data_IF_293140777677
#
_entry.id   IF_293140777677
#
_cell.length_a   1.000
_cell.length_b   1.000
_cell.length_c   1.000
_cell.angle_alpha   90.00
_cell.angle_beta   90.00
_cell.angle_gamma   90.00
#
_symmetry.space_group_name_H-M   'P 1'
#
loop_
_entity.id
_entity.type
_entity.pdbx_description
1 polymer ?
#
# COMPACT_ATOMS: atom_id res chain seq x y z
N UNK A 1 -0.90 3.85 -29.34
CA UNK A 1 -1.34 2.43 -28.77
C UNK A 1 -2.56 3.24 -27.78
N UNK A 2 -3.48 3.19 -27.66
CA UNK A 2 -5.09 3.12 -27.12
C UNK A 2 -4.62 2.53 -25.81
N UNK A 3 -4.90 3.45 -24.29
CA UNK A 3 -4.28 2.89 -23.15
C UNK A 3 -5.77 1.72 -22.68
N UNK A 4 -5.83 1.04 -22.78
CA UNK A 4 -6.82 0.26 -22.29
C UNK A 4 -7.69 0.59 -20.91
N UNK A 5 -9.14 0.81 -21.01
CA UNK A 5 -9.57 1.22 -19.57
C UNK A 5 -9.84 0.14 -19.05
N UNK A 6 -9.59 -0.14 -17.43
CA UNK A 6 -9.75 -1.50 -16.54
C UNK A 6 -11.44 -1.47 -16.90
N UNK A 7 -11.40 -3.08 -16.72
CA UNK A 7 -13.21 -3.28 -16.39
C UNK A 7 -13.33 -2.66 -15.10
N UNK A 8 -14.17 -2.19 -14.53
CA UNK A 8 -14.59 -1.39 -12.82
C UNK A 8 -14.73 -2.58 -12.16
N UNK A 9 -15.07 -3.78 -12.69
CA UNK A 9 -15.52 -4.94 -11.93
C UNK A 9 -14.17 -5.54 -11.14
N UNK A 10 -12.93 -5.38 -12.09
CA UNK A 10 -11.45 -5.76 -11.56
C UNK A 10 -10.91 -4.93 -11.06
N UNK A 11 -11.55 -3.45 -10.55
CA UNK A 11 -11.05 -2.69 -9.84
C UNK A 11 -10.38 -2.54 -8.53
N UNK A 12 -9.99 -2.23 -7.44
CA UNK A 12 -9.69 -2.60 -6.36
C UNK A 12 -10.37 -0.84 -6.03
N UNK A 13 -11.34 -0.87 -4.54
CA UNK A 13 -12.18 0.54 -4.10
C UNK A 13 -11.08 1.30 -3.78
N UNK A 14 -11.25 2.42 -4.41
CA UNK A 14 -10.14 3.92 -3.97
C UNK A 14 -10.10 3.92 -2.61
N UNK A 15 -10.75 3.99 -1.87
CA UNK A 15 -10.98 3.72 -0.55
C UNK A 15 -9.93 2.85 0.02
N UNK A 16 -9.29 2.09 -0.47
CA UNK A 16 -8.12 0.82 -0.26
C UNK A 16 -6.72 0.88 -0.70
N UNK A 17 -6.95 1.68 -1.61
CA UNK A 17 -4.89 2.28 -2.53
C UNK A 17 -4.18 2.81 -1.27
N UNK A 18 -4.48 3.33 -0.44
CA UNK A 18 -4.06 3.52 0.53
C UNK A 18 -3.20 2.72 1.51
N UNK A 19 -3.92 1.50 1.95
CA UNK A 19 -3.34 0.29 2.55
C UNK A 19 -2.06 -0.19 1.70
N UNK A 20 -2.06 -0.04 0.22
CA UNK A 20 -0.96 -0.28 -0.44
C UNK A 20 0.61 0.29 -0.30
N UNK A 21 1.65 -0.43 -0.07
CA UNK A 21 2.81 0.56 0.69
C UNK A 21 3.20 1.21 -0.63
N UNK A 22 3.19 0.68 -2.09
CA UNK A 22 3.59 1.16 -2.94
C UNK A 22 2.63 2.53 -3.41
N UNK A 23 1.50 2.84 -2.85
CA UNK A 23 0.67 4.13 -3.24
C UNK A 23 1.23 5.00 -2.52
N UNK A 24 2.22 5.03 -1.74
CA UNK A 24 2.62 6.22 -1.16
C UNK A 24 4.42 6.74 -1.49
N UNK A 25 4.96 5.48 -2.25
CA UNK A 25 5.87 4.87 -2.90
C UNK A 25 6.30 5.91 -4.01
N UNK A 26 7.58 5.94 -4.35
CA UNK A 26 7.97 5.96 -5.72
C UNK A 26 8.16 5.28 -6.39
N UNK A 27 7.10 4.40 -7.13
CA UNK A 27 7.71 3.00 -7.29
C UNK A 27 8.68 3.18 -8.44
N UNK A 28 9.68 2.46 -8.61
CA UNK A 28 10.91 2.27 -9.93
C UNK A 28 10.35 1.33 -10.85
N UNK A 29 9.56 1.82 -11.68
CA UNK A 29 9.12 0.87 -13.03
C UNK A 29 10.10 1.14 -14.00
N UNK A 30 9.80 0.18 -15.00
CA UNK A 30 10.07 0.37 -16.72
C UNK A 30 9.68 1.33 -17.09
N UNK A 31 10.23 2.10 -17.71
CA UNK A 31 9.25 3.15 -18.78
C UNK A 31 8.17 2.34 -19.60
N UNK A 32 8.40 1.20 -20.04
CA UNK A 32 7.62 0.37 -20.89
C UNK A 32 6.44 0.40 -20.18
N UNK A 33 6.38 0.09 -18.83
CA UNK A 33 5.35 -0.31 -18.08
C UNK A 33 4.53 0.67 -17.59
N UNK A 34 4.93 1.93 -17.46
CA UNK A 34 4.71 3.02 -17.03
C UNK A 34 3.78 3.49 -18.31
N UNK A 35 4.33 3.23 -19.36
CA UNK A 35 3.51 4.01 -20.55
C UNK A 35 2.27 3.15 -20.82
N UNK A 36 2.20 1.60 -20.36
CA UNK A 36 1.25 -0.05 -20.49
C UNK A 36 0.11 0.66 -19.90
N UNK A 37 0.59 0.75 -18.57
CA UNK A 37 -0.47 0.53 -17.17
C UNK A 37 -1.54 1.15 -17.50
N UNK A 38 -2.91 0.92 -16.64
CA UNK A 38 -4.33 1.24 -17.27
C UNK A 38 -3.93 2.21 -16.35
N UNK A 39 -4.97 3.40 -16.47
CA UNK A 39 -5.79 4.54 -15.72
C UNK A 39 -6.76 3.70 -15.18
N UNK A 40 -6.77 4.14 -13.90
CA UNK A 40 -8.33 4.36 -13.28
C UNK A 40 -9.40 5.27 -13.67
N UNK A 41 -10.37 4.14 -13.78
CA UNK A 41 -11.69 4.78 -13.68
C UNK A 41 -12.64 5.35 -12.65
N UNK A 42 -12.03 5.28 -11.62
CA UNK A 42 -12.43 6.06 -10.25
C UNK A 42 -11.83 7.60 -10.14
N UNK A 43 -10.14 6.89 -10.09
CA UNK A 43 -9.59 8.89 -9.95
C UNK A 43 -8.73 9.16 -11.82
N UNK A 44 -9.29 9.96 -11.87
CA UNK A 44 -8.26 10.02 -12.71
C UNK A 44 -6.69 10.48 -12.82
N UNK A 45 -5.39 9.84 -13.08
CA UNK A 45 -3.96 9.92 -12.70
C UNK A 45 -3.86 9.43 -11.66
N UNK A 46 -4.76 7.96 -11.30
CA UNK A 46 -3.94 7.13 -10.69
C UNK A 46 -4.14 5.41 -11.93
N UNK A 47 -3.08 5.21 -11.79
CA UNK A 47 -2.52 3.71 -12.79
C UNK A 47 -2.69 2.69 -12.23
N UNK A 48 -2.80 1.67 -13.06
CA UNK A 48 -2.91 -0.08 -11.83
C UNK A 48 -1.28 -1.00 -13.25
N UNK A 49 -0.48 -1.03 -11.83
CA UNK A 49 0.02 -2.32 -12.56
C UNK A 49 0.19 -3.21 -11.29
N UNK A 50 -0.36 -4.05 -12.04
CA UNK A 50 -1.14 -5.88 -11.02
C UNK A 50 -1.61 -5.53 -10.43
N UNK A 51 -2.99 -4.97 -10.18
CA UNK A 51 -3.95 -4.14 -9.08
C UNK A 51 -3.24 -3.06 -8.20
N UNK A 52 -1.57 -2.92 -8.20
CA UNK A 52 -1.24 -1.81 -7.48
C UNK A 52 -1.41 -0.74 -7.43
N UNK A 53 -2.42 0.50 -7.11
CA UNK A 53 -2.72 2.05 -7.72
C UNK A 53 -1.19 2.74 -7.56
N UNK A 54 -0.54 3.22 -8.51
CA UNK A 54 0.28 4.11 -8.81
C UNK A 54 0.01 5.49 -9.91
N UNK A 55 0.64 6.44 -8.85
CA UNK A 55 0.70 7.73 -9.62
C UNK A 55 1.93 8.56 -9.65
N UNK A 56 2.49 8.21 -8.54
CA UNK A 56 4.19 8.33 -8.22
C UNK A 56 5.37 7.20 -8.60
N UNK A 57 6.50 7.34 -9.37
CA UNK A 57 7.81 7.23 -9.76
C UNK A 57 8.84 7.50 -9.65
N UNK A 58 9.52 6.45 -9.91
CA UNK A 58 10.91 6.90 -10.19
C UNK A 58 12.29 6.47 -10.77
N UNK A 59 12.51 7.03 -12.06
CA UNK A 59 12.98 6.41 -13.53
C UNK A 59 14.77 7.21 -13.50
N UNK A 60 15.25 6.26 -13.65
CA UNK A 60 16.84 6.52 -14.15
C UNK A 60 16.92 6.08 -15.68
N UNK A 61 17.39 7.21 -16.13
CA UNK A 61 17.87 6.80 -17.67
C UNK A 61 18.75 7.88 -18.34
N UNK A 62 19.12 7.78 -20.03
CA UNK A 62 20.00 8.33 -20.41
C UNK A 62 18.34 9.79 -21.31
N UNK A 63 18.98 10.89 -21.40
CA UNK A 63 18.20 11.84 -22.58
C UNK A 63 18.17 11.96 -23.36
N UNK A 64 17.63 11.16 -24.26
CA UNK A 64 17.55 11.50 -25.80
C UNK A 64 16.55 12.69 -26.29
N UNK A 65 16.28 13.22 -25.79
CA UNK A 65 15.11 14.64 -25.94
C UNK A 65 15.07 15.84 -25.20
N UNK A 66 16.00 16.73 -25.46
CA UNK A 66 15.91 18.53 -24.97
C UNK A 66 14.54 18.85 -25.49
N UNK A 67 13.76 19.57 -25.00
CA UNK A 67 13.15 21.19 -25.30
C UNK A 67 13.23 21.87 -23.86
N UNK A 68 13.63 23.04 -24.60
CA UNK A 68 13.54 24.14 -23.01
C UNK A 68 12.02 25.39 -23.33
N UNK A 69 11.30 25.29 -22.24
CA UNK A 69 10.70 26.54 -22.23
C UNK A 69 10.63 27.21 -21.30
N UNK A 70 9.65 28.59 -20.85
CA UNK A 70 10.45 29.36 -19.79
C UNK A 70 10.38 28.95 -18.51
N UNK A 71 9.14 27.99 -18.16
CA UNK A 71 9.32 27.51 -17.08
C UNK A 71 9.55 26.22 -16.58
N UNK A 72 10.01 25.74 -17.55
CA UNK A 72 9.93 23.95 -17.24
C UNK A 72 11.09 23.26 -18.52
N UNK A 73 12.06 22.69 -18.00
CA UNK A 73 12.65 21.08 -19.27
C UNK A 73 11.83 20.25 -19.46
N UNK A 74 11.83 19.84 -20.79
CA UNK A 74 10.88 18.49 -21.29
C UNK A 74 12.13 17.76 -21.60
N UNK A 75 12.74 16.76 -20.89
CA UNK A 75 13.30 15.72 -21.55
C UNK A 75 12.88 14.71 -21.62
N UNK A 76 13.14 14.07 -22.64
CA UNK A 76 12.98 12.34 -23.43
C UNK A 76 13.92 11.86 -22.52
N UNK A 77 13.49 10.78 -21.39
CA UNK A 77 14.19 9.81 -20.77
C UNK A 77 14.50 8.39 -21.64
N UNK A 78 15.27 7.64 -21.55
CA UNK A 78 15.46 6.35 -22.24
C UNK A 78 15.88 5.41 -21.05
N UNK A 79 15.24 4.57 -21.02
CA UNK A 79 15.75 3.24 -19.71
C UNK A 79 16.44 1.90 -20.64
N UNK A 80 16.35 2.15 -21.71
CA UNK A 80 16.13 0.77 -22.39
C UNK A 80 14.79 -0.28 -22.92
N UNK A 81 14.08 0.72 -22.04
CA UNK A 81 12.60 -0.39 -22.17
C UNK A 81 11.31 0.55 -22.82
N UNK A 82 11.59 1.48 -23.12
CA UNK A 82 10.72 2.94 -23.47
C UNK A 82 11.42 4.00 -23.32
N UNK A 83 10.66 5.18 -24.16
CA UNK A 83 11.45 6.57 -24.27
C UNK A 83 10.18 7.39 -23.26
N UNK A 84 9.95 8.28 -22.17
CA UNK A 84 9.09 8.98 -21.88
C UNK A 84 9.60 10.24 -21.11
N UNK A 85 8.80 11.61 -21.46
CA UNK A 85 8.93 13.13 -21.40
C UNK A 85 8.70 12.98 -19.77
N UNK A 86 9.65 13.85 -19.30
CA UNK A 86 9.93 14.56 -17.91
C UNK A 86 9.51 15.96 -18.21
N UNK A 87 8.47 16.36 -17.38
CA UNK A 87 8.23 17.94 -17.54
C UNK A 87 8.95 17.75 -16.37
N UNK A 88 10.03 18.80 -15.95
CA UNK A 88 11.26 19.19 -15.20
C UNK A 88 11.77 20.87 -14.82
N UNK A 89 10.51 21.13 -13.96
CA UNK A 89 9.88 22.24 -13.60
C UNK A 89 11.39 23.44 -13.30
N UNK A 90 11.70 24.61 -13.73
CA UNK A 90 12.76 25.42 -13.67
C UNK A 90 12.18 25.74 -12.03
N UNK A 91 13.69 25.87 -10.77
CA UNK A 91 13.36 26.49 -9.91
C UNK A 91 13.26 27.97 -9.97
N UNK A 92 12.64 28.95 -9.18
CA UNK A 92 13.25 30.15 -9.11
C UNK A 92 14.36 30.58 -9.08
N UNK A 93 15.05 30.02 -8.24
CA UNK A 93 16.80 30.38 -8.30
C UNK A 93 17.68 29.91 -9.55
N UNK A 94 16.66 29.34 -10.39
CA UNK A 94 17.60 29.41 -11.93
C UNK A 94 17.03 30.38 -13.09
N UNK A 95 16.01 31.03 -12.28
CA UNK A 95 14.97 32.20 -13.17
C UNK A 95 15.60 33.64 -12.55
N UNK A 96 16.54 33.71 -11.65
CA UNK A 96 16.93 34.53 -11.58
C UNK A 96 18.50 35.16 -12.49
N UNK A 97 17.64 35.25 -13.92
CA UNK A 97 18.91 35.77 -15.06
C UNK A 97 19.70 37.41 -14.26
N UNK A 98 20.94 37.09 -14.01
CA UNK A 98 21.27 38.33 -14.25
C UNK A 98 20.69 39.79 -14.18
N UNK A 99 20.80 40.40 -13.05
CA UNK A 99 20.39 41.86 -13.30
C UNK A 99 22.17 42.27 -12.34
N UNK A 100 23.10 42.61 -13.71
CA UNK A 100 24.33 42.94 -12.45
C UNK A 100 24.33 44.00 -11.88
N UNK A 101 23.02 44.97 -11.60
CA UNK A 101 23.59 46.24 -11.03
C UNK A 101 22.83 46.84 -9.78
N UNK A 102 22.73 45.65 -8.82
CA UNK A 102 21.50 45.90 -7.35
C UNK A 102 23.14 44.90 -6.45
N UNK A 103 24.23 45.29 -6.26
CA UNK A 103 24.92 45.58 -4.75
C UNK A 103 25.84 45.88 -4.84
N UNK A 104 26.26 47.11 -4.83
CA UNK A 104 27.33 47.68 -4.96
C UNK A 104 26.98 48.62 -3.19
N UNK A 105 26.95 47.27 -1.97
CA UNK A 105 27.31 47.61 -1.10
C UNK A 105 28.66 47.05 -0.47
N UNK A 106 29.67 48.19 0.33
CA UNK A 106 30.98 48.34 0.41
C UNK A 106 30.57 47.33 2.09
N UNK A 107 31.46 46.32 2.10
CA UNK A 107 31.73 45.89 3.53
C UNK A 107 33.34 45.69 3.68
N UNK A 108 33.50 46.36 4.95
CA UNK A 108 35.12 46.22 4.86
C UNK A 108 35.85 45.20 5.14
N UNK A 109 37.46 45.34 4.93
CA UNK A 109 38.29 44.77 4.95
C UNK A 109 38.49 43.74 6.74
N UNK A 110 38.41 42.64 7.18
CA UNK A 110 39.12 42.27 8.01
C UNK A 110 39.03 40.80 8.59
N UNK A 111 39.33 39.77 7.64
CA UNK A 111 39.32 38.44 8.48
C UNK A 111 40.19 37.81 7.57
N UNK A 112 41.60 37.51 7.05
CA UNK A 112 41.87 36.47 6.45
C UNK A 112 41.59 34.98 7.05
N UNK A 113 40.40 34.20 6.69
CA UNK A 113 39.74 32.89 6.73
C UNK A 113 38.70 32.63 6.88
N UNK A 114 37.90 33.90 7.01
CA UNK A 114 36.37 33.62 7.32
C UNK A 114 35.90 32.91 6.40
N UNK A 115 34.91 32.18 6.76
CA UNK A 115 33.45 31.97 5.56
C UNK A 115 32.58 32.54 5.44
N UNK A 116 32.43 33.13 3.77
CA UNK A 116 31.60 33.95 3.35
C UNK A 116 30.46 33.15 2.99
N UNK A 117 29.39 33.62 3.71
CA UNK A 117 27.89 33.08 3.59
C UNK A 117 27.65 33.19 2.38
N UNK A 118 27.40 34.47 1.92
CA UNK A 118 27.06 34.61 0.40
C UNK A 118 27.96 34.50 -0.79
N UNK A 119 29.51 34.38 -0.44
CA UNK A 119 30.33 33.62 -1.54
C UNK A 119 29.62 32.16 -1.69
N UNK A 120 29.65 31.43 -0.50
CA UNK A 120 29.36 30.12 -0.90
C UNK A 120 27.69 29.69 -0.93
N UNK A 121 27.06 30.75 -0.63
CA UNK A 121 25.87 30.45 -1.67
C UNK A 121 25.32 30.97 -2.84
N UNK A 122 26.46 31.62 -3.31
CA UNK A 122 25.95 32.25 -5.01
C UNK A 122 27.27 30.50 -5.55
N UNK A 123 28.06 29.84 -5.31
CA UNK A 123 28.81 28.95 -5.47
C UNK A 123 27.72 27.37 -5.11
N UNK A 124 27.04 27.16 -4.40
CA UNK A 124 25.81 26.55 -4.21
C UNK A 124 24.73 26.70 -5.34
N UNK A 125 24.23 27.78 -5.40
CA UNK A 125 23.53 27.92 -6.31
C UNK A 125 23.69 27.66 -8.02
N UNK A 126 24.55 27.75 -8.37
CA UNK A 126 25.68 28.01 -9.28
C UNK A 126 25.90 26.03 -9.68
N UNK A 127 26.28 25.19 -8.69
CA UNK A 127 26.22 23.89 -8.15
C UNK A 127 24.80 23.45 -8.69
N UNK A 128 23.79 23.79 -8.29
CA UNK A 128 22.77 23.24 -7.90
C UNK A 128 22.02 23.38 -9.69
N UNK A 129 22.57 24.58 -10.32
CA UNK A 129 21.80 24.67 -11.56
C UNK A 129 22.41 24.01 -12.40
N UNK A 130 23.36 23.75 -12.44
CA UNK A 130 24.32 22.77 -13.46
C UNK A 130 23.94 21.29 -12.97
N UNK A 131 23.78 20.99 -11.85
CA UNK A 131 22.89 19.52 -11.53
C UNK A 131 21.54 19.24 -12.12
N UNK A 132 20.83 20.41 -12.21
CA UNK A 132 19.49 20.21 -12.79
C UNK A 132 19.10 21.17 -14.39
N UNK A 133 20.51 21.15 -15.02
CA UNK A 133 20.58 21.48 -16.45
C UNK A 133 20.99 20.27 -17.45
N UNK A 134 20.45 20.21 -18.25
CA UNK A 134 21.01 18.46 -18.54
C UNK A 134 21.46 18.97 -20.12
N UNK A 135 22.16 17.91 -21.08
CA UNK A 135 22.06 17.19 -22.36
C UNK A 135 21.86 16.86 -22.64
N UNK A 136 21.40 16.62 -24.03
CA UNK A 136 21.43 14.89 -24.13
C UNK A 136 22.76 13.82 -24.23
N UNK A 137 22.55 12.62 -24.08
CA UNK A 137 23.34 11.92 -23.74
C UNK A 137 23.86 11.61 -21.75
N UNK A 138 23.50 12.84 -21.69
CA UNK A 138 23.61 12.50 -20.27
C UNK A 138 22.54 12.08 -19.32
N UNK A 139 22.92 11.54 -17.86
CA UNK A 139 22.26 10.30 -17.06
C UNK A 139 21.38 11.39 -16.25
N UNK A 140 20.08 11.00 -16.19
CA UNK A 140 19.11 11.36 -15.15
C UNK A 140 18.35 10.67 -14.76
N UNK A 141 17.89 11.19 -13.27
CA UNK A 141 17.03 10.61 -12.44
C UNK A 141 15.93 11.31 -12.32
N UNK A 142 14.41 11.02 -12.61
CA UNK A 142 13.24 11.84 -12.38
C UNK A 142 12.48 11.03 -11.53
N UNK A 143 12.18 11.87 -10.20
CA UNK A 143 10.76 11.38 -9.50
C UNK A 143 9.89 12.28 -9.65
N UNK A 144 8.62 11.75 -9.66
CA UNK A 144 7.56 12.51 -9.99
C UNK A 144 6.43 11.90 -10.35
N UNK A 145 5.22 12.66 -10.54
CA UNK A 145 3.96 11.99 -10.65
C UNK A 145 3.68 11.73 -11.89
N UNK A 146 2.92 10.75 -12.53
CA UNK A 146 2.24 10.21 -13.91
C UNK A 146 1.23 11.15 -14.41
N UNK A 147 1.35 11.63 -15.29
CA UNK A 147 -0.07 12.09 -15.93
C UNK A 147 0.35 11.96 -17.26
N UNK A 148 -1.29 11.54 -17.63
CA UNK A 148 -2.03 11.49 -19.10
C UNK A 148 -2.26 12.85 -19.73
N UNK A 149 -1.55 13.31 -20.76
CA UNK A 149 -1.84 14.95 -20.91
C UNK A 149 -2.12 14.49 -22.79
N UNK A 150 -3.48 14.58 -23.41
CA UNK A 150 -3.48 14.88 -25.14
C UNK A 150 -3.27 13.04 -25.22
N UNK A 151 -4.02 12.04 -25.02
CA UNK A 151 -3.48 11.00 -25.21
C UNK A 151 -1.40 10.79 -25.08
N UNK A 152 -1.04 11.27 -24.37
CA UNK A 152 0.41 10.92 -23.96
C UNK A 152 0.68 10.88 -22.32
N UNK A 153 1.83 10.00 -22.74
CA UNK A 153 1.87 9.91 -21.01
C UNK A 153 3.10 10.57 -20.56
N UNK A 154 3.15 11.18 -19.89
CA UNK A 154 4.33 11.95 -18.90
C UNK A 154 4.71 11.97 -17.43
N UNK A 155 5.99 12.19 -17.31
CA UNK A 155 6.16 12.28 -15.25
C UNK A 155 6.32 13.78 -15.24
N UNK A 156 5.52 14.28 -14.60
CA UNK A 156 5.60 15.56 -13.30
C UNK A 156 6.89 15.84 -12.62
N UNK A 157 7.88 16.13 -12.95
CA UNK A 157 8.63 15.76 -12.03
C UNK A 157 8.31 16.46 -10.60
N UNK A 158 9.29 15.61 -9.52
CA UNK A 158 9.12 16.57 -7.73
C UNK A 158 10.70 16.85 -7.63
N UNK A 159 11.20 16.21 -8.58
CA UNK A 159 12.75 16.16 -7.78
C UNK A 159 13.01 15.32 -9.39
N UNK A 160 14.47 16.14 -9.93
CA UNK A 160 14.86 15.45 -10.73
C UNK A 160 16.57 16.31 -10.73
N UNK A 161 17.36 15.44 -10.86
CA UNK A 161 18.69 16.04 -11.12
C UNK A 161 20.14 14.82 -11.57
N UNK A 162 20.67 15.73 -12.86
CA UNK A 162 22.15 14.90 -13.18
C UNK A 162 22.71 14.02 -12.24
N UNK A 163 22.84 12.61 -12.57
CA UNK A 163 23.53 11.58 -11.83
C UNK A 163 25.31 11.79 -12.62
N UNK A 164 26.25 11.96 -11.77
CA UNK A 164 27.31 11.51 -12.55
C UNK A 164 27.94 10.09 -12.08
N UNK A 165 27.93 9.01 -13.09
CA UNK A 165 27.83 7.70 -13.39
C UNK A 165 29.13 7.45 -13.78
N UNK A 166 30.17 7.81 -14.37
CA UNK A 166 31.09 7.84 -14.97
C UNK A 166 31.98 6.24 -15.13
N UNK A 167 31.26 5.30 -14.48
CA UNK A 167 31.64 3.69 -14.71
C UNK A 167 30.73 2.90 -14.37
N UNK A 168 29.63 3.65 -14.93
CA UNK A 168 28.25 2.83 -15.13
C UNK A 168 27.54 1.84 -13.44
N UNK A 169 28.61 2.18 -12.49
CA UNK A 169 28.01 2.03 -11.42
C UNK A 169 26.47 1.69 -11.05
N UNK A 170 25.99 3.11 -11.14
CA UNK A 170 24.60 3.46 -10.47
C UNK A 170 23.41 2.81 -11.70
N UNK A 171 24.19 2.56 -12.46
CA UNK A 171 23.44 2.08 -14.26
C UNK A 171 23.16 0.61 -14.14
N UNK A 172 24.54 -0.15 -13.57
CA UNK A 172 24.39 -1.66 -13.31
C UNK A 172 23.44 -1.73 -11.65
N UNK A 173 23.70 -0.90 -10.92
CA UNK A 173 22.79 -1.15 -10.09
C UNK A 173 21.66 -1.18 -10.09
N UNK A 174 21.21 -0.03 -10.95
CA UNK A 174 19.49 -0.12 -11.38
C UNK A 174 18.74 -1.48 -11.85
N UNK A 175 19.71 -2.02 -13.03
CA UNK A 175 19.33 -3.12 -13.72
C UNK A 175 19.37 -3.93 -12.49
N UNK A 176 19.47 -4.23 -11.67
CA UNK A 176 20.02 -5.44 -11.15
C UNK A 176 18.92 -5.63 -9.75
N UNK A 177 18.80 -4.05 -9.61
CA UNK A 177 17.83 -3.97 -8.48
C UNK A 177 16.18 -4.16 -9.13
N UNK A 178 16.27 -3.06 -10.31
CA UNK A 178 14.51 -3.12 -10.72
C UNK A 178 13.57 -4.53 -10.99
N UNK A 179 14.45 -5.43 -11.51
CA UNK A 179 14.03 -7.06 -11.69
C UNK A 179 13.68 -7.43 -10.69
N UNK A 180 14.37 -7.56 -9.43
CA UNK A 180 14.08 -8.17 -7.86
C UNK A 180 13.11 -6.92 -7.29
N UNK A 181 12.62 -5.56 -7.52
CA UNK A 181 11.74 -5.12 -6.89
C UNK A 181 10.34 -5.19 -7.93
N UNK A 182 10.35 -6.08 -9.16
CA UNK A 182 9.24 -6.65 -9.83
C UNK A 182 9.05 -8.03 -9.08
N UNK A 183 9.96 -9.06 -8.97
CA UNK A 183 9.70 -10.29 -8.18
C UNK A 183 9.13 -10.39 -7.18
N UNK A 184 9.46 -9.45 -6.37
CA UNK A 184 9.44 -9.18 -4.76
C UNK A 184 8.27 -8.44 -4.29
N UNK A 185 8.39 -7.32 -5.13
CA UNK A 185 6.92 -6.88 -4.64
C UNK A 185 5.82 -6.40 -5.72
N UNK A 186 6.02 -6.07 -6.76
CA UNK A 186 5.41 -5.54 -8.03
C UNK A 186 4.44 -6.29 -8.66
N UNK A 187 4.78 -7.55 -9.03
CA UNK A 187 4.24 -8.83 -9.45
C UNK A 187 3.62 -9.98 -8.45
N UNK A 188 3.87 -9.33 -6.99
CA UNK A 188 3.49 -9.96 -5.96
C UNK A 188 2.01 -9.29 -5.30
N UNK A 189 0.42 -9.75 -5.92
CA UNK A 189 -0.73 -9.54 -5.05
C UNK A 189 -0.40 -8.85 -3.98
N UNK A 190 -1.14 -7.46 -3.35
CA UNK A 190 -1.17 -7.28 -2.31
C UNK A 190 -1.86 -7.70 -1.03
N UNK A 191 -1.05 -8.72 -0.51
CA UNK A 191 -1.80 -9.53 0.43
C UNK A 191 -2.11 -8.30 2.02
N UNK A 192 -3.28 -7.77 2.33
CA UNK A 192 -3.58 -7.45 2.98
C UNK A 192 -3.87 -8.42 4.59
N UNK A 193 -2.96 -8.75 5.02
CA UNK A 193 -2.28 -9.56 6.41
C UNK A 193 -4.03 -8.40 7.15
N UNK A 194 -4.78 -9.26 7.24
CA UNK A 194 -6.14 -8.82 8.49
C UNK A 194 -5.78 -9.47 9.71
N UNK A 195 -4.87 -8.70 10.23
CA UNK A 195 -4.17 -8.78 11.05
C UNK A 195 -3.67 -7.66 12.03
N UNK A 196 -4.04 -7.30 13.28
CA UNK A 196 -3.52 -6.47 14.28
C UNK A 196 -4.03 -4.66 13.97
N UNK A 197 -5.11 -4.46 14.13
CA UNK A 197 -5.54 -3.03 14.52
C UNK A 197 -6.90 -2.85 14.69
N UNK A 198 -7.38 -3.71 13.52
CA UNK A 198 -8.94 -3.90 13.83
C UNK A 198 -9.25 -5.12 14.19
N UNK A 199 -8.65 -6.06 14.68
CA UNK A 199 -8.87 -7.32 14.83
C UNK A 199 -9.54 -7.15 16.66
N UNK A 200 -9.96 -6.10 17.14
CA UNK A 200 -10.91 -5.71 18.17
C UNK A 200 -12.42 -5.55 17.59
N UNK A 201 -12.86 -5.50 16.19
CA UNK A 201 -13.95 -5.78 16.33
C UNK A 201 -14.66 -6.74 15.08
N UNK A 202 -13.44 -7.74 14.60
CA UNK A 202 -13.97 -9.28 14.59
C UNK A 202 -14.00 -9.19 16.12
N UNK A 203 -15.05 -9.44 16.53
CA UNK A 203 -15.25 -10.33 18.04
C UNK A 203 -14.53 -11.38 18.60
N UNK A 204 -13.88 -12.07 19.54
CA UNK A 204 -13.85 -13.15 20.00
C UNK A 204 -15.06 -14.39 19.71
N UNK A 205 -15.72 -13.73 19.55
CA UNK A 205 -17.33 -14.50 19.36
C UNK A 205 -17.19 -14.73 17.98
N UNK A 206 -16.82 -13.59 17.19
CA UNK A 206 -17.14 -14.25 15.73
C UNK A 206 -16.36 -14.89 15.23
N UNK A 207 -15.20 -14.93 16.14
CA UNK A 207 -14.12 -16.48 15.64
C UNK A 207 -14.56 -17.27 16.12
N UNK A 208 -14.89 -17.45 17.22
CA UNK A 208 -15.74 -18.95 17.90
C UNK A 208 -16.54 -19.21 17.24
N UNK A 209 -17.78 -18.52 16.09
CA UNK A 209 -19.01 -18.69 16.19
C UNK A 209 -17.87 -19.46 14.14
N UNK A 210 -17.14 -18.94 13.88
CA UNK A 210 -16.40 -19.49 12.47
C UNK A 210 -16.02 -21.06 12.78
N UNK A 211 -15.30 -20.91 14.04
CA UNK A 211 -14.43 -22.43 14.36
C UNK A 211 -15.51 -23.33 14.57
N UNK A 212 -16.39 -23.05 15.55
CA UNK A 212 -17.73 -23.77 15.84
C UNK A 212 -17.93 -24.30 14.35
N UNK A 213 -18.91 -23.35 13.44
CA UNK A 213 -19.51 -23.61 12.08
C UNK A 213 -18.63 -24.59 11.36
N UNK A 214 -17.27 -24.47 11.04
CA UNK A 214 -16.19 -24.84 10.35
C UNK A 214 -16.26 -26.35 11.18
N UNK A 215 -16.03 -26.97 12.10
CA UNK A 215 -15.78 -27.84 12.90
C UNK A 215 -17.13 -28.88 12.52
N UNK A 216 -18.13 -28.34 12.80
CA UNK A 216 -19.41 -29.02 13.09
C UNK A 216 -19.73 -29.78 10.90
N UNK A 217 -19.38 -28.60 10.22
CA UNK A 217 -19.22 -28.52 8.75
C UNK A 217 -18.22 -30.02 8.57
N UNK A 218 -16.71 -29.88 8.44
CA UNK A 218 -15.65 -30.63 8.62
C UNK A 218 -16.28 -32.35 9.07
N UNK A 219 -16.21 -31.99 10.16
CA UNK A 219 -16.92 -33.74 10.70
C UNK A 219 -18.14 -34.34 10.70
N UNK A 220 -18.83 -33.76 10.22
CA UNK A 220 -20.44 -33.50 9.77
C UNK A 220 -20.94 -33.99 10.97
N UNK A 221 -20.79 -32.83 11.75
CA UNK A 221 -21.28 -33.34 13.38
C UNK A 221 -23.09 -33.23 13.53
N UNK A 222 -23.82 -34.08 14.33
CA UNK A 222 -25.14 -33.96 13.58
C UNK A 222 -25.96 -33.72 15.09
N UNK A 223 -25.09 -33.64 16.22
CA UNK A 223 -25.51 -33.82 17.43
C UNK A 223 -23.75 -33.26 18.53
N UNK A 224 -24.35 -32.54 19.37
CA UNK A 224 -22.92 -32.18 20.36
C UNK A 224 -23.67 -31.37 21.80
N UNK A 225 -21.99 -31.43 22.28
CA UNK A 225 -22.71 -30.86 23.67
C UNK A 225 -21.85 -30.11 24.16
N UNK A 226 -22.15 -28.55 24.79
CA UNK A 226 -21.24 -27.45 25.35
C UNK A 226 -19.58 -28.01 25.16
N UNK A 227 -19.18 -28.86 25.89
CA UNK A 227 -18.26 -29.36 26.27
C UNK A 227 -17.67 -30.08 24.84
N UNK A 228 -17.99 -30.37 24.15
CA UNK A 228 -17.56 -31.25 23.16
C UNK A 228 -16.88 -29.95 22.19
N UNK A 229 -17.05 -28.84 22.32
CA UNK A 229 -16.77 -27.86 21.15
C UNK A 229 -16.01 -26.90 22.23
N UNK A 230 -15.67 -26.94 23.65
CA UNK A 230 -15.50 -25.97 24.48
C UNK A 230 -14.11 -25.91 23.94
N UNK A 231 -13.01 -27.11 23.84
CA UNK A 231 -11.72 -27.37 23.39
C UNK A 231 -10.95 -26.66 22.22
N UNK A 232 -12.21 -26.53 21.49
CA UNK A 232 -11.62 -25.85 20.04
C UNK A 232 -11.32 -24.53 20.31
N UNK A 233 -11.92 -23.57 21.24
CA UNK A 233 -11.88 -22.11 21.33
C UNK A 233 -10.77 -21.87 22.36
N UNK A 234 -10.16 -23.07 23.23
CA UNK A 234 -9.13 -22.48 23.98
C UNK A 234 -7.60 -21.98 22.89
N UNK A 235 -7.54 -21.91 21.84
CA UNK A 235 -6.55 -21.17 21.37
C UNK A 235 -6.98 -19.76 21.22
N UNK A 236 -8.10 -18.88 21.70
CA UNK A 236 -8.52 -17.81 21.51
C UNK A 236 -8.39 -17.21 22.76
N UNK A 237 -8.17 -17.64 23.87
CA UNK A 237 -8.03 -17.52 25.15
C UNK A 237 -6.60 -17.47 25.85
N UNK A 238 -5.45 -17.98 25.03
CA UNK A 238 -4.14 -17.78 25.40
C UNK A 238 -2.82 -16.90 25.00
N UNK A 239 -2.33 -15.79 25.21
CA UNK A 239 -1.80 -15.72 26.58
C UNK A 239 -1.34 -14.28 26.73
N UNK A 240 -1.90 -13.48 27.70
CA UNK A 240 -1.40 -11.73 27.98
C UNK A 240 0.01 -12.28 28.63
N UNK A 241 1.17 -12.00 28.22
CA UNK A 241 2.43 -11.53 28.57
C UNK A 241 2.23 -11.30 29.69
N UNK A 242 2.35 -12.31 31.43
CA UNK A 242 2.35 -11.46 32.69
C UNK A 242 3.85 -10.64 32.46
N UNK A 243 3.67 -8.99 32.26
CA UNK A 243 5.02 -8.18 33.17
C UNK A 243 4.78 -7.95 34.15
N UNK A 244 5.97 -8.60 34.83
CA UNK A 244 6.15 -8.93 36.23
C UNK A 244 6.72 -7.57 36.66
N UNK A 245 5.52 -6.77 37.26
CA UNK A 245 4.77 -5.81 38.42
C UNK A 245 3.37 -5.43 38.04
N UNK A 246 3.01 -6.45 38.51
CA UNK A 246 1.40 -5.77 39.08
C UNK A 246 1.12 -6.96 39.88
N UNK A 247 0.32 -6.59 40.92
CA UNK A 247 -0.13 -7.59 42.08
C UNK A 247 -1.51 -8.21 41.61
N UNK A 248 -1.83 -9.41 41.96
CA UNK A 248 -2.25 -10.42 41.50
C UNK A 248 -3.90 -10.01 42.00
N UNK A 249 -4.49 -8.83 41.49
CA UNK A 249 -6.12 -8.79 41.52
C UNK A 249 -6.77 -9.85 40.71
N UNK A 250 -7.96 -9.99 41.53
CA UNK A 250 -8.80 -11.83 41.11
C UNK A 250 -9.25 -11.49 39.89
N UNK A 251 -8.52 -11.61 39.08
CA UNK A 251 -9.50 -11.20 37.59
C UNK A 251 -10.13 -13.21 37.42
N UNK A 252 -11.27 -12.86 36.49
CA UNK A 252 -12.16 -13.96 35.91
C UNK A 252 -10.76 -15.53 35.34
N UNK A 253 -10.63 -16.58 35.75
CA UNK A 253 -9.97 -17.68 35.59
C UNK A 253 -10.20 -17.81 33.63
N UNK A 254 -9.25 -17.94 32.70
CA UNK A 254 -9.40 -18.31 31.73
C UNK A 254 -10.46 -19.58 31.22
N UNK A 255 -10.58 -20.18 32.21
CA UNK A 255 -11.43 -20.59 32.04
C UNK A 255 -12.80 -20.28 31.32
N UNK A 256 -13.43 -19.16 32.82
CA UNK A 256 -14.80 -18.85 32.77
C UNK A 256 -14.88 -18.01 31.65
N UNK A 257 -13.87 -17.41 30.93
CA UNK A 257 -14.14 -16.97 29.75
C UNK A 257 -14.16 -17.23 28.86
N UNK A 258 -13.86 -18.96 28.75
CA UNK A 258 -14.21 -19.96 27.73
C UNK A 258 -15.37 -19.82 27.78
N UNK A 259 -16.17 -20.33 29.33
CA UNK A 259 -17.33 -20.78 28.77
C UNK A 259 -18.13 -19.62 29.07
N UNK A 260 -17.64 -18.39 28.87
CA UNK A 260 -19.08 -17.07 28.60
C UNK A 260 -18.67 -16.84 27.01
N UNK A 261 -17.90 -16.83 26.53
CA UNK A 261 -17.55 -16.92 24.78
C UNK A 261 -18.08 -18.32 23.93
N UNK A 262 -18.66 -19.32 24.65
CA UNK A 262 -18.75 -20.57 23.91
C UNK A 262 -20.36 -20.23 24.26
N UNK A 263 -20.37 -19.93 25.29
CA UNK A 263 -22.08 -19.71 25.18
C UNK A 263 -22.73 -18.48 24.64
N UNK A 264 -22.31 -17.23 24.29
CA UNK A 264 -22.41 -16.55 23.29
C UNK A 264 -22.51 -16.65 22.15
N UNK A 265 -21.58 -17.33 21.68
CA UNK A 265 -21.01 -18.29 20.22
C UNK A 265 -22.43 -18.96 20.13
N UNK A 266 -22.88 -19.61 20.89
CA UNK A 266 -24.35 -20.68 20.95
C UNK A 266 -25.01 -20.23 20.55
N UNK A 267 -25.50 -19.20 21.17
CA UNK A 267 -26.57 -18.37 21.21
C UNK A 267 -26.85 -17.62 19.53
N UNK A 268 -25.67 -17.17 19.29
CA UNK A 268 -25.50 -16.32 17.71
C UNK A 268 -26.33 -17.96 16.74
N UNK A 269 -25.21 -18.49 17.15
CA UNK A 269 -25.45 -19.69 16.02
C UNK A 269 -27.03 -20.51 15.84
N UNK A 270 -27.71 -20.56 17.23
CA UNK A 270 -29.03 -20.61 17.35
C UNK A 270 -30.15 -19.55 16.61
N UNK A 271 -29.85 -18.53 16.77
CA UNK A 271 -30.39 -17.33 16.46
C UNK A 271 -30.43 -17.27 14.88
N UNK A 272 -29.24 -17.80 14.31
CA UNK A 272 -28.76 -17.86 12.87
C UNK A 272 -29.74 -19.03 12.20
N UNK A 273 -30.21 -19.71 13.36
CA UNK A 273 -30.86 -21.49 12.65
C UNK A 273 -29.77 -22.48 12.37
N UNK A 274 -28.76 -22.28 12.38
CA UNK A 274 -27.66 -23.03 12.39
C UNK A 274 -27.51 -24.62 13.48
N UNK A 275 -27.56 -23.96 14.52
CA UNK A 275 -27.92 -25.20 15.43
C UNK A 275 -29.25 -25.01 16.30
N UNK A 276 -29.70 -26.00 17.39
CA UNK A 276 -31.35 -25.84 17.83
C UNK A 276 -30.96 -26.60 18.92
N UNK A 277 -31.30 -26.01 20.23
CA UNK A 277 -31.61 -26.60 21.49
C UNK A 277 -33.13 -27.47 21.51
N UNK A 278 -32.81 -29.16 22.01
CA UNK A 278 -34.20 -29.66 21.68
C UNK A 278 -34.55 -29.51 23.41
N UNK A 279 -34.19 -28.68 24.27
CA UNK A 279 -34.95 -29.45 25.74
C UNK A 279 -33.82 -28.06 26.57
N UNK A 280 -34.07 -27.20 27.40
CA UNK A 280 -33.84 -26.40 28.67
C UNK A 280 -33.62 -27.27 29.75
N UNK A 281 -33.33 -28.55 29.71
CA UNK A 281 -33.14 -29.32 30.77
C UNK A 281 -31.39 -29.37 31.30
N UNK A 282 -30.97 -29.78 32.45
CA UNK A 282 -29.45 -29.51 33.03
C UNK A 282 -28.48 -30.57 32.29
N UNK A 283 -28.55 -31.50 31.01
CA UNK A 283 -28.63 -31.99 29.56
C UNK A 283 -28.33 -31.09 28.44
N UNK A 284 -27.59 -30.08 28.66
CA UNK A 284 -27.39 -29.38 27.12
C UNK A 284 -27.08 -30.30 25.94
N UNK A 285 -27.83 -30.20 24.45
CA UNK A 285 -28.10 -30.95 23.76
C UNK A 285 -28.37 -29.96 22.24
N UNK A 286 -26.85 -29.78 21.69
CA UNK A 286 -27.80 -29.00 20.15
C UNK A 286 -27.28 -29.84 19.19
N UNK A 287 -28.35 -29.68 18.41
CA UNK A 287 -28.80 -30.41 16.91
C UNK A 287 -28.07 -29.36 15.75
N UNK A 288 -27.68 -29.88 14.76
CA UNK A 288 -27.00 -28.79 13.75
C UNK A 288 -27.62 -29.07 12.71
N UNK A 289 -28.57 -28.43 12.01
CA UNK A 289 -29.78 -28.43 10.73
C UNK A 289 -28.83 -28.59 9.62
N UNK A 290 -29.01 -29.95 9.77
CA UNK A 290 -28.45 -30.57 7.86
C UNK A 290 -29.24 -30.18 6.79
N UNK A 291 -28.80 -29.47 5.84
CA UNK A 291 -28.92 -29.22 4.36
C UNK A 291 -29.94 -30.18 3.40
N UNK A 292 -29.30 -31.93 4.17
CA UNK A 292 -30.46 -33.01 3.55
C UNK A 292 -31.29 -34.17 4.80
N UNK A 293 -31.45 -33.43 5.39
CA UNK A 293 -32.73 -33.85 5.93
C UNK A 293 -34.22 -32.73 6.00
N UNK A 294 -34.69 -32.66 4.95
CA UNK A 294 -35.92 -32.56 4.99
C UNK A 294 -36.95 -32.91 6.10
N UNK A 295 -36.98 -31.93 7.00
CA UNK A 295 -37.88 -32.38 8.38
C UNK A 295 -39.19 -32.92 7.45
N UNK A 296 -40.07 -34.07 7.44
CA UNK A 296 -41.34 -34.26 7.60
C UNK A 296 -41.48 -34.18 8.97
N UNK A 297 -42.36 -33.78 9.24
CA UNK A 297 -43.90 -33.02 10.28
C UNK A 297 -43.35 -31.83 10.83
N UNK A 298 -44.13 -30.81 10.89
CA UNK A 298 -45.60 -30.85 10.98
C UNK A 298 -46.02 -29.56 10.72
N UNK A 299 -46.91 -29.28 9.52
CA UNK A 299 -47.84 -28.29 9.62
C UNK A 299 -48.82 -28.93 9.41
N UNK A 300 -49.54 -29.60 10.42
CA UNK A 300 -51.07 -30.16 10.80
C UNK A 300 -51.22 -29.64 11.99
N UNK A 301 -51.91 -28.16 12.23
CA UNK A 301 -52.89 -28.11 13.15
C UNK A 301 -52.70 -26.69 13.28
N UNK A 302 -53.91 -26.17 12.95
CA UNK A 302 -54.37 -24.57 13.03
C UNK A 302 -55.10 -23.88 12.09
N UNK A 303 -55.54 -24.61 11.53
CA UNK A 303 -56.98 -23.56 10.92
C UNK A 303 -57.55 -24.60 10.42
#
# INVERSE_FOLDING_TARGET
MQAAAMDPAEEPPSMLWGLDPIFSAFARLYVRDILQMTESTQVPGIYFYNMHPIYKVDVLGTVVYKRERDDFFCYGVDDSTGVINCLCWKNDLLKEREDPSKTAGKQSDGAQGGFNPVAELKKLKEAQQKRCRLEIGELLRVRGSVKTSRQQREIMASTYYRVDDPVMAEQIAWMMEAPQLYRQCYDKPLQLQTNASSDSAVSSLSKAINIIKDFLKQKSVTRFRPYDVLDLLQPLISRQPQTADQEPVAGSSGCQQLRQLLKEALQVLQDEGVVYRRVKSQDEVYLVRNSREILNLSVISGL
#
